data_IF_942623822278
#
_entry.id   IF_942623822278
#
_cell.length_a   1.000
_cell.length_b   1.000
_cell.length_c   1.000
_cell.angle_alpha   90.00
_cell.angle_beta   90.00
_cell.angle_gamma   90.00
#
_symmetry.space_group_name_H-M   'P 1'
#
loop_
_entity.id
_entity.type
_entity.pdbx_description
1 polymer ?
#
# COMPACT_ATOMS: atom_id res chain seq x y z
N UNK A 1 31.01 -9.83 -4.06
CA UNK A 1 30.37 -10.62 -2.97
C UNK A 1 29.34 -10.16 -2.08
N UNK A 2 29.24 -8.50 -1.77
CA UNK A 2 27.91 -8.19 -1.18
C UNK A 2 26.73 -8.46 -1.85
N UNK A 3 26.84 -8.31 -3.38
CA UNK A 3 25.61 -8.49 -4.14
C UNK A 3 24.73 -10.44 -3.84
N UNK A 4 25.73 -10.73 -3.92
CA UNK A 4 25.26 -12.62 -4.20
C UNK A 4 25.14 -12.87 -2.59
N UNK A 5 25.33 -12.18 -1.86
CA UNK A 5 25.02 -12.73 -0.62
C UNK A 5 23.58 -12.02 -0.43
N UNK A 6 23.26 -10.54 -0.48
CA UNK A 6 22.48 -9.65 -0.56
C UNK A 6 21.15 -10.53 -1.33
N UNK A 7 21.25 -11.23 -3.01
CA UNK A 7 20.39 -12.00 -3.68
C UNK A 7 20.03 -13.32 -2.54
N UNK A 8 21.09 -14.25 -2.38
CA UNK A 8 20.53 -15.46 -1.91
C UNK A 8 19.67 -14.82 0.04
N UNK A 9 19.70 -13.79 0.28
CA UNK A 9 18.99 -13.52 1.64
C UNK A 9 18.00 -12.87 1.44
N UNK A 10 17.48 -11.86 -0.09
CA UNK A 10 16.45 -11.30 -0.47
C UNK A 10 15.38 -12.94 -0.94
N UNK A 11 16.77 -13.87 -1.16
CA UNK A 11 15.79 -15.00 -1.73
C UNK A 11 15.08 -15.90 -0.94
N UNK A 12 15.95 -15.54 0.46
CA UNK A 12 15.48 -16.49 1.49
C UNK A 12 14.46 -16.45 1.83
N UNK A 13 14.93 -14.92 2.30
CA UNK A 13 13.44 -14.36 3.14
C UNK A 13 12.06 -14.14 1.75
N UNK A 14 12.53 -14.15 0.59
CA UNK A 14 10.95 -14.52 -0.22
C UNK A 14 10.25 -15.76 -0.41
N UNK A 15 11.52 -16.74 -0.13
CA UNK A 15 11.21 -18.00 0.12
C UNK A 15 10.68 -18.75 1.45
N UNK A 16 11.00 -17.81 2.38
CA UNK A 16 10.59 -17.94 4.43
C UNK A 16 9.50 -17.12 4.50
N UNK A 17 8.63 -17.04 3.99
CA UNK A 17 7.72 -15.98 3.84
C UNK A 17 6.60 -15.94 4.82
N UNK A 18 6.63 -16.75 5.73
CA UNK A 18 5.23 -16.79 6.52
C UNK A 18 4.85 -16.66 8.02
N UNK A 19 6.39 -16.85 8.71
CA UNK A 19 6.54 -17.16 10.29
C UNK A 19 6.37 -15.33 10.76
N UNK A 20 7.41 -14.69 9.99
CA UNK A 20 7.80 -13.03 11.14
C UNK A 20 6.81 -12.04 10.12
N UNK A 21 6.31 -12.52 8.73
CA UNK A 21 5.24 -11.56 8.32
C UNK A 21 3.88 -11.32 9.12
N UNK A 22 4.06 -12.70 9.90
CA UNK A 22 2.04 -12.36 10.51
C UNK A 22 2.43 -11.87 11.81
N UNK A 23 3.88 -11.75 12.51
CA UNK A 23 3.84 -11.35 13.64
C UNK A 23 3.10 -9.67 13.74
N UNK A 24 3.20 -9.56 12.63
CA UNK A 24 2.40 -8.02 12.85
C UNK A 24 1.77 -8.38 13.47
N UNK A 25 0.18 -9.45 13.39
CA UNK A 25 -0.21 -9.26 14.42
C UNK A 25 -0.35 -9.67 15.44
N UNK A 26 0.88 -9.89 16.12
CA UNK A 26 1.02 -10.25 17.76
C UNK A 26 1.38 -8.21 18.01
N UNK A 27 1.49 -7.75 17.47
CA UNK A 27 2.11 -6.16 17.71
C UNK A 27 0.98 -5.69 18.27
N UNK A 28 0.76 -4.18 19.29
CA UNK A 28 0.25 -3.38 19.55
C UNK A 28 -0.15 -2.90 18.64
N UNK A 29 -1.97 -2.33 18.58
CA UNK A 29 -2.53 -1.47 17.50
C UNK A 29 -2.09 -0.57 17.39
N UNK A 30 -2.29 0.60 16.36
CA UNK A 30 -1.65 1.83 16.15
C UNK A 30 -2.99 2.26 15.39
N UNK A 31 -3.80 2.92 16.43
CA UNK A 31 -4.56 3.95 15.82
C UNK A 31 -4.41 4.78 15.01
N UNK A 32 -4.71 4.84 13.87
CA UNK A 32 -4.51 6.15 13.07
C UNK A 32 -5.90 7.40 13.05
N UNK A 33 -5.32 8.53 13.12
CA UNK A 33 -6.16 9.82 13.17
C UNK A 33 -6.22 10.15 11.44
N UNK A 34 -7.79 10.87 11.14
CA UNK A 34 -7.50 11.26 9.81
C UNK A 34 -6.79 13.13 9.96
N UNK A 35 -6.08 13.14 9.29
CA UNK A 35 -5.32 14.56 9.12
C UNK A 35 -5.02 15.02 7.73
N UNK A 36 -4.35 16.24 7.44
CA UNK A 36 -3.93 16.51 6.16
C UNK A 36 -2.95 16.29 5.33
N UNK A 37 -2.41 15.21 5.74
CA UNK A 37 -1.39 14.58 5.09
C UNK A 37 -1.40 13.07 4.97
N UNK A 38 -0.89 12.84 3.99
CA UNK A 38 -1.67 11.44 3.55
C UNK A 38 0.06 10.26 3.57
N UNK A 39 -0.09 9.30 4.24
CA UNK A 39 0.88 7.84 3.72
C UNK A 39 0.19 7.14 2.57
N UNK A 40 0.30 6.67 1.64
CA UNK A 40 -0.12 5.99 0.76
C UNK A 40 0.70 4.74 0.18
N UNK A 41 0.13 3.86 0.19
CA UNK A 41 1.10 2.29 -0.04
C UNK A 41 -0.06 1.27 -0.89
N UNK A 42 0.00 1.28 -2.31
CA UNK A 42 -0.29 0.56 -3.06
C UNK A 42 0.65 -0.61 -3.06
N UNK A 43 -1.25 -1.91 -3.12
CA UNK A 43 -0.08 -3.19 -2.59
C UNK A 43 -1.28 -4.18 -3.69
N UNK A 44 -1.30 -5.19 -3.53
CA UNK A 44 -2.00 -6.34 -4.61
C UNK A 44 -2.25 -7.37 -2.95
N UNK A 45 -3.45 -8.12 -3.31
CA UNK A 45 -3.82 -9.33 -2.31
C UNK A 45 -2.65 -10.23 -1.76
N UNK A 46 -1.51 -10.35 -3.00
CA UNK A 46 -0.05 -11.07 -2.43
C UNK A 46 0.57 -10.30 -1.41
N UNK A 47 0.68 -9.27 -1.68
CA UNK A 47 1.69 -8.15 -0.73
C UNK A 47 0.82 -7.84 0.33
N UNK A 48 -0.46 -7.59 0.57
CA UNK A 48 -0.78 -7.18 1.57
C UNK A 48 -0.36 -6.91 2.94
N UNK A 49 0.32 -8.16 3.49
CA UNK A 49 0.73 -8.23 4.74
C UNK A 49 2.29 -7.46 4.47
N UNK A 50 3.15 -7.82 3.52
CA UNK A 50 4.14 -6.58 3.63
C UNK A 50 3.83 -5.24 3.36
N UNK A 51 2.36 -4.94 2.86
CA UNK A 51 2.42 -3.43 2.95
C UNK A 51 1.39 -3.09 4.40
N UNK A 52 0.93 -3.63 5.19
CA UNK A 52 0.75 -4.04 7.01
C UNK A 52 1.78 -3.44 7.22
N UNK A 53 3.19 -4.11 6.91
CA UNK A 53 4.35 -3.88 7.75
C UNK A 53 4.57 -2.40 7.63
N UNK A 54 4.96 -2.15 6.55
CA UNK A 54 5.20 -0.64 5.54
C UNK A 54 4.67 0.58 6.30
N UNK A 55 3.06 0.64 6.76
CA UNK A 55 2.57 1.47 7.10
C UNK A 55 2.66 1.09 8.28
N UNK A 56 2.75 0.37 9.35
CA UNK A 56 2.81 0.35 10.60
C UNK A 56 4.57 0.60 11.25
N UNK A 57 5.34 -0.14 10.03
CA UNK A 57 6.77 0.67 10.72
C UNK A 57 6.75 2.30 10.68
N UNK A 58 6.33 2.78 9.42
CA UNK A 58 6.08 3.97 9.60
C UNK A 58 5.54 4.87 10.45
N UNK A 59 4.01 4.30 10.53
CA UNK A 59 3.39 4.99 11.86
C UNK A 59 4.19 4.65 13.18
N UNK A 60 4.73 3.83 13.49
CA UNK A 60 5.92 3.29 14.46
C UNK A 60 6.89 4.66 14.82
N UNK A 61 7.42 5.51 13.84
CA UNK A 61 8.64 5.70 13.66
C UNK A 61 8.34 7.15 14.09
N UNK A 62 7.45 8.00 13.25
CA UNK A 62 6.74 8.99 13.40
C UNK A 62 5.46 9.07 13.72
N UNK A 63 5.02 8.89 14.74
CA UNK A 63 3.75 8.89 15.88
C UNK A 63 3.10 10.19 15.95
N UNK A 64 3.99 11.71 15.83
CA UNK A 64 3.28 12.63 15.82
C UNK A 64 3.20 13.46 14.67
N UNK A 65 3.50 12.79 13.67
CA UNK A 65 3.26 13.28 12.13
C UNK A 65 1.91 13.88 11.69
N UNK A 66 0.75 13.15 12.13
CA UNK A 66 -0.58 13.76 11.99
C UNK A 66 -0.55 13.03 10.41
N UNK A 67 -0.27 11.52 10.20
CA UNK A 67 -0.45 11.26 8.42
C UNK A 67 -1.58 10.45 8.87
N UNK A 68 -2.66 10.58 7.69
CA UNK A 68 -3.61 9.17 7.64
C UNK A 68 -3.01 8.21 6.14
N UNK A 69 -2.85 6.97 6.82
CA UNK A 69 -2.16 6.05 6.04
C UNK A 69 -3.52 5.45 5.13
N UNK A 70 -3.27 4.78 3.67
CA UNK A 70 -4.40 4.62 3.46
C UNK A 70 -3.72 3.52 2.06
N UNK A 71 -4.03 2.49 2.07
CA UNK A 71 -3.89 1.15 1.36
C UNK A 71 -4.71 1.18 0.54
N UNK A 72 -3.99 1.07 -0.97
CA UNK A 72 -5.11 0.82 -2.03
C UNK A 72 -4.38 -0.51 -3.01
N UNK A 73 -5.31 -1.44 -2.96
CA UNK A 73 -5.40 -2.90 -3.69
C UNK A 73 -5.56 -2.82 -5.04
N UNK A 74 -4.83 -3.22 -5.76
CA UNK A 74 -4.65 -3.60 -7.01
C UNK A 74 -5.35 -4.99 -7.30
N UNK A 75 -6.54 -5.25 -7.51
CA UNK A 75 -7.30 -5.91 -7.30
C UNK A 75 -8.31 -6.01 -6.44
N UNK A 76 -9.42 -6.87 -5.72
CA UNK A 76 -10.25 -7.05 -5.10
C UNK A 76 -9.80 -7.25 -3.38
N UNK A 77 -10.38 -6.07 -2.62
CA UNK A 77 -10.71 -5.95 -1.20
C UNK A 77 -11.19 -6.71 -0.44
N UNK A 78 -11.44 -8.27 0.60
CA UNK A 78 -11.67 -8.80 1.13
C UNK A 78 -11.84 -8.43 2.18
N UNK A 79 -13.16 -9.58 2.95
CA UNK A 79 -13.48 -8.79 3.76
C UNK A 79 -11.96 -9.23 5.05
N UNK A 80 -11.34 -10.44 5.34
CA UNK A 80 -10.27 -10.85 5.44
C UNK A 80 -9.19 -9.87 6.00
N UNK A 81 -9.05 -9.32 5.14
CA UNK A 81 -7.94 -8.09 4.88
C UNK A 81 -8.36 -6.86 5.48
N UNK A 82 -10.03 -6.65 5.59
CA UNK A 82 -10.24 -5.33 6.28
C UNK A 82 -10.10 -5.54 7.84
N UNK A 83 -10.52 -6.72 8.32
CA UNK A 83 -10.73 -7.18 9.68
C UNK A 83 -9.00 -7.01 9.94
N UNK A 84 -8.04 -7.78 9.25
CA UNK A 84 -6.74 -7.54 9.95
C UNK A 84 -5.69 -6.66 9.72
N UNK A 85 -6.28 -5.35 8.65
CA UNK A 85 -5.20 -3.86 8.82
C UNK A 85 -6.61 -3.38 9.78
N UNK A 86 -7.81 -4.20 10.31
CA UNK A 86 -8.69 -2.95 11.34
C UNK A 86 -8.52 -3.63 13.25
N UNK A 87 -7.10 -4.80 12.81
CA UNK A 87 -7.18 -5.02 14.10
C UNK A 87 -5.57 -4.30 14.83
N UNK A 88 -4.69 -4.23 13.68
CA UNK A 88 -3.51 -3.51 13.87
C UNK A 88 -3.54 -2.01 13.86
N UNK A 89 -4.26 -1.39 12.64
CA UNK A 89 -4.13 0.24 12.09
C UNK A 89 -5.40 0.49 11.96
N UNK A 90 -6.44 0.53 12.59
CA UNK A 90 -7.47 1.09 13.18
C UNK A 90 -7.25 2.12 12.93
N UNK A 91 -8.54 3.11 11.93
CA UNK A 91 -8.56 4.33 11.33
C UNK A 91 -7.81 4.10 9.79
N UNK A 92 -7.31 3.10 9.52
CA UNK A 92 -6.76 3.32 8.03
C UNK A 92 -7.89 3.22 7.25
N UNK A 93 -7.50 3.87 5.75
CA UNK A 93 -8.28 3.16 4.94
C UNK A 93 -8.03 1.98 3.64
N UNK A 94 -8.70 1.25 3.27
CA UNK A 94 -8.50 0.08 2.55
C UNK A 94 -9.55 0.08 1.38
N UNK A 95 -9.23 -0.24 0.00
CA UNK A 95 -10.36 0.21 -0.66
C UNK A 95 -9.24 -0.14 -2.03
N UNK A 96 -10.42 -0.72 -3.32
CA UNK A 96 -9.38 -0.94 -4.82
C UNK A 96 -8.79 0.66 -5.13
N UNK A 97 -7.73 0.21 -6.10
CA UNK A 97 -7.08 1.26 -6.77
C UNK A 97 -8.35 1.52 -7.82
N UNK A 98 -8.55 0.92 -8.41
CA UNK A 98 -10.05 1.06 -8.94
C UNK A 98 -10.98 1.82 -8.90
N UNK A 99 -11.39 1.68 -7.45
CA UNK A 99 -12.41 2.59 -7.07
C UNK A 99 -12.28 4.24 -6.96
N UNK A 100 -10.68 4.54 -6.85
CA UNK A 100 -10.80 5.28 -6.47
C UNK A 100 -10.33 6.41 -7.54
N UNK A 101 -9.93 5.54 -9.08
CA UNK A 101 -9.48 5.58 -10.17
C UNK A 101 -10.73 6.42 -10.98
N UNK A 102 -11.81 5.86 -10.69
CA UNK A 102 -13.69 5.79 -11.15
C UNK A 102 -14.23 6.77 -10.22
N UNK A 103 -13.63 6.76 -9.15
CA UNK A 103 -14.10 8.01 -8.09
C UNK A 103 -14.01 9.31 -8.74
N UNK A 104 -12.87 9.98 -8.97
CA UNK A 104 -12.03 10.74 -9.71
C UNK A 104 -12.95 11.25 -11.03
N UNK A 105 -13.36 10.76 -11.78
CA UNK A 105 -14.13 11.20 -12.83
C UNK A 105 -13.84 12.00 -13.72
N UNK A 106 -12.76 12.38 -14.01
CA UNK A 106 -12.37 13.50 -14.79
C UNK A 106 -11.21 12.45 -15.82
N UNK A 107 -11.16 11.11 -16.26
CA UNK A 107 -10.27 10.51 -17.26
C UNK A 107 -11.41 10.53 -18.31
N UNK A 108 -10.97 10.66 -19.22
CA UNK A 108 -11.19 10.09 -20.79
C UNK A 108 -11.93 8.29 -20.80
N UNK A 109 -12.46 7.73 -21.78
CA UNK A 109 -12.76 6.59 -21.82
C UNK A 109 -11.13 6.00 -22.27
N UNK A 110 -10.55 6.53 -23.10
CA UNK A 110 -9.46 6.15 -23.27
C UNK A 110 -8.23 5.84 -22.39
N UNK A 111 -7.88 6.58 -21.23
CA UNK A 111 -6.89 6.96 -20.05
C UNK A 111 -8.28 5.72 -19.25
N UNK A 112 -8.97 5.68 -18.74
CA UNK A 112 -9.67 4.40 -18.26
C UNK A 112 -9.36 3.40 -18.63
N UNK A 113 -9.72 3.26 -19.89
CA UNK A 113 -9.24 1.92 -20.40
C UNK A 113 -7.81 1.48 -20.29
N UNK A 114 -6.38 2.43 -20.86
CA UNK A 114 -5.42 2.27 -20.09
C UNK A 114 -5.68 1.56 -18.32
N UNK A 115 -5.98 2.39 -17.96
CA UNK A 115 -5.83 2.35 -16.34
C UNK A 115 -6.36 0.97 -16.23
N UNK A 116 -7.20 0.27 -16.43
CA UNK A 116 -7.85 -1.04 -16.48
C UNK A 116 -7.05 -1.88 -17.15
N UNK A 117 -6.39 -1.72 -18.06
CA UNK A 117 -5.40 -2.86 -18.68
C UNK A 117 -4.05 -3.04 -18.82
N UNK A 118 -3.74 -1.97 -18.87
CA UNK A 118 -2.00 -1.83 -17.85
C UNK A 118 -1.70 -2.12 -17.18
N UNK A 119 -0.70 -3.01 -17.18
CA UNK A 119 0.04 -3.36 -16.32
C UNK A 119 0.83 -2.34 -14.73
N UNK A 120 0.75 -1.28 -15.90
CA UNK A 120 1.21 -0.17 -14.64
C UNK A 120 0.44 1.18 -14.64
N UNK A 121 -0.80 0.76 -15.56
CA UNK A 121 -2.29 1.70 -15.64
C UNK A 121 -2.51 2.28 -14.00
N UNK A 122 -2.97 1.14 -13.38
CA UNK A 122 -3.63 1.23 -12.01
C UNK A 122 -2.95 2.20 -10.70
N UNK A 123 -2.28 1.96 -11.16
CA UNK A 123 -0.61 3.02 -10.37
C UNK A 123 -0.48 4.44 -11.02
N UNK A 124 -0.68 4.31 -12.05
CA UNK A 124 -0.57 5.95 -12.94
C UNK A 124 -1.75 6.54 -12.76
N UNK A 125 -2.84 5.77 -12.85
CA UNK A 125 -4.50 6.40 -12.62
C UNK A 125 -4.34 6.50 -11.46
N UNK A 126 -4.05 6.13 -10.40
CA UNK A 126 -4.29 6.13 -8.65
C UNK A 126 -3.25 7.02 -8.28
N UNK A 127 -2.26 7.26 -8.68
CA UNK A 127 -1.25 8.61 -8.76
C UNK A 127 -2.19 10.23 -8.98
N UNK A 128 -2.57 10.21 -10.08
CA UNK A 128 -2.98 11.24 -10.84
C UNK A 128 -4.25 11.43 -10.02
N UNK A 129 -5.33 10.52 -9.69
CA UNK A 129 -6.58 10.80 -9.13
C UNK A 129 -6.11 11.27 -7.44
N UNK A 130 -5.00 11.14 -7.33
CA UNK A 130 -4.82 11.39 -5.74
C UNK A 130 -3.99 12.89 -5.82
N UNK A 131 -3.04 13.04 -6.52
CA UNK A 131 -2.55 14.24 -6.65
C UNK A 131 -3.73 15.65 -6.99
N UNK A 132 -4.31 15.54 -7.37
CA UNK A 132 -5.29 16.13 -7.83
C UNK A 132 -6.39 17.15 -6.77
N UNK A 133 -5.97 16.08 -5.53
CA UNK A 133 -7.21 15.47 -4.50
C UNK A 133 -6.31 15.98 -2.92
N UNK A 134 -5.16 15.57 -2.85
CA UNK A 134 -4.45 15.61 -1.56
C UNK A 134 -2.95 16.01 -1.89
N UNK A 135 -2.44 16.34 -2.61
CA UNK A 135 -1.29 16.88 -2.79
C UNK A 135 0.33 15.86 -2.16
N UNK A 136 1.10 14.92 -2.99
CA UNK A 136 1.74 14.16 -2.61
C UNK A 136 3.15 14.75 -1.89
N UNK A 137 3.34 14.38 -0.84
CA UNK A 137 5.25 14.71 -0.38
C UNK A 137 5.72 13.17 -0.60
N UNK A 138 6.69 13.13 -2.22
CA UNK A 138 7.22 11.72 -2.36
C UNK A 138 6.94 10.66 -1.94
N UNK A 139 7.41 9.85 -3.28
CA UNK A 139 7.08 8.33 -2.97
C UNK A 139 8.84 7.86 -3.49
N UNK A 140 8.24 6.17 -2.28
CA UNK A 140 9.58 5.59 -2.26
C UNK A 140 9.06 4.15 -3.46
N UNK A 141 10.12 4.12 -4.22
CA UNK A 141 10.00 2.92 -5.58
C UNK A 141 10.57 1.97 -4.89
N UNK A 142 10.00 1.01 -4.71
CA UNK A 142 10.42 -0.60 -4.65
C UNK A 142 9.99 -1.19 -5.75
N UNK A 143 11.14 -1.09 -6.97
CA UNK A 143 11.81 -1.51 -7.80
C UNK A 143 11.98 -2.72 -7.82
N UNK A 144 11.29 -3.92 -7.95
CA UNK A 144 12.04 -5.43 -7.74
C UNK A 144 11.97 -5.29 -9.42
N UNK A 145 12.72 -4.81 -10.26
CA UNK A 145 13.31 -5.35 -11.09
C UNK A 145 13.12 -7.01 -11.36
N UNK A 146 12.57 -7.34 -12.14
CA UNK A 146 12.69 -9.05 -12.49
C UNK A 146 12.75 -8.92 -13.94
#
# INVERSE_FOLDING_TARGET
MKYLIGQKVASVLRNFPYPVTRKIFDLPAIACVQTGSLLVVMATQKNFIESLWTVYSWMATHPDDGISPRIYIDGDVTESMQRELDSILPGTLLCTAISVIEAFGKFSSEEMHFFRNDRYGRKLGLLLALNDTDGFIFQTMISFLQ
#
